data_IF_848122721362
#
_entry.id   IF_848122721362
#
_cell.length_a   1.000
_cell.length_b   1.000
_cell.length_c   1.000
_cell.angle_alpha   90.00
_cell.angle_beta   90.00
_cell.angle_gamma   90.00
#
_symmetry.space_group_name_H-M   'P 1'
#
loop_
_entity.id
_entity.type
_entity.pdbx_description
1 polymer ?
#
# COMPACT_ATOMS: atom_id res chain seq x y z
N UNK A 1 2.13 7.64 4.43
CA UNK A 1 1.05 8.67 4.39
C UNK A 1 1.26 9.80 5.14
N UNK A 2 0.73 10.67 4.50
CA UNK A 2 0.31 11.99 5.16
C UNK A 2 -0.38 12.05 6.52
N UNK A 3 -0.80 12.86 7.42
CA UNK A 3 -1.20 13.16 8.26
C UNK A 3 -2.68 13.11 8.46
N UNK A 4 -3.15 13.78 6.82
CA UNK A 4 -4.33 13.94 6.77
C UNK A 4 -5.06 12.58 5.47
N UNK A 5 -4.19 11.67 5.62
CA UNK A 5 -4.60 10.17 5.26
C UNK A 5 -4.35 10.38 3.57
N UNK A 6 -3.30 10.88 3.03
CA UNK A 6 -3.19 10.69 1.76
C UNK A 6 -1.84 9.87 2.08
N UNK A 7 -2.06 8.95 0.68
CA UNK A 7 -0.71 7.86 0.20
C UNK A 7 -0.44 8.32 -0.62
N UNK A 8 -0.80 9.13 -2.03
CA UNK A 8 -0.01 10.30 -3.15
C UNK A 8 -0.80 11.15 -2.83
N UNK A 9 0.13 11.97 -3.79
CA UNK A 9 -0.62 13.48 -3.99
C UNK A 9 -1.79 13.30 -5.20
N UNK A 10 -2.31 14.09 -6.16
CA UNK A 10 -2.63 14.20 -7.39
C UNK A 10 -1.70 13.45 -8.50
N UNK A 11 -2.27 12.60 -9.47
CA UNK A 11 -2.00 12.00 -10.26
C UNK A 11 -0.67 10.84 -9.61
N UNK A 12 -0.53 10.48 -8.78
CA UNK A 12 -0.08 9.55 -8.13
C UNK A 12 1.30 10.19 -7.48
N UNK A 13 1.22 11.57 -7.53
CA UNK A 13 2.80 12.12 -7.30
C UNK A 13 2.74 11.63 -5.71
N UNK A 14 4.51 11.71 -5.77
CA UNK A 14 5.46 10.88 -4.45
C UNK A 14 6.60 11.51 -4.09
N UNK A 15 6.98 12.84 -4.58
CA UNK A 15 7.86 13.88 -4.42
C UNK A 15 7.78 14.54 -2.71
N UNK A 16 6.57 14.42 -2.21
CA UNK A 16 6.32 14.68 -1.45
C UNK A 16 6.97 14.02 0.03
N UNK A 17 6.97 13.01 -0.05
CA UNK A 17 7.58 11.51 0.56
C UNK A 17 9.11 11.76 0.66
N UNK A 18 9.63 12.81 0.39
CA UNK A 18 11.08 12.74 0.20
C UNK A 18 11.45 13.67 1.82
N UNK A 19 12.68 13.20 2.26
CA UNK A 19 13.23 13.58 3.66
C UNK A 19 13.09 13.22 5.12
N UNK A 20 11.86 12.11 5.01
CA UNK A 20 11.76 11.41 6.23
C UNK A 20 12.99 10.14 6.17
N UNK A 21 12.44 9.55 7.66
CA UNK A 21 13.50 8.83 8.24
C UNK A 21 12.51 7.53 8.61
N UNK A 22 12.67 6.25 8.49
CA UNK A 22 11.77 5.61 9.17
C UNK A 22 12.60 4.20 10.15
N UNK A 23 11.60 3.46 10.83
CA UNK A 23 12.51 2.89 12.16
C UNK A 23 13.28 1.88 11.35
N UNK A 24 14.83 1.87 12.46
CA UNK A 24 15.97 1.07 10.98
C UNK A 24 15.51 -0.22 11.28
N UNK A 25 15.52 -0.61 10.15
CA UNK A 25 15.66 -2.14 9.62
C UNK A 25 14.22 -2.48 8.93
N UNK A 26 13.56 -1.71 8.87
CA UNK A 26 11.88 -1.87 8.22
C UNK A 26 12.18 -2.17 6.99
N UNK A 27 13.14 -1.95 5.81
CA UNK A 27 13.15 -2.00 4.86
C UNK A 27 13.72 -3.46 4.22
N UNK A 28 14.68 -4.20 5.10
CA UNK A 28 15.37 -5.21 5.00
C UNK A 28 14.03 -6.20 5.61
N UNK A 29 12.82 -6.13 6.70
CA UNK A 29 12.00 -6.37 7.19
C UNK A 29 10.97 -7.02 5.93
N UNK A 30 10.35 -5.75 5.27
CA UNK A 30 9.39 -5.75 3.97
C UNK A 30 10.40 -6.81 3.27
N UNK A 31 11.45 -6.27 2.23
CA UNK A 31 12.33 -7.19 1.62
C UNK A 31 12.45 -8.96 1.95
N UNK A 32 12.44 -9.09 3.12
CA UNK A 32 12.51 -10.54 3.97
C UNK A 32 11.09 -11.44 3.90
N UNK A 33 10.02 -10.69 4.54
CA UNK A 33 8.71 -11.01 4.78
C UNK A 33 7.18 -10.64 3.26
N UNK A 34 8.00 -10.40 2.19
CA UNK A 34 7.14 -10.34 1.41
C UNK A 34 7.62 -11.39 0.05
N UNK A 35 6.23 -11.67 0.04
CA UNK A 35 6.21 -13.35 -0.65
C UNK A 35 5.82 -12.89 -2.36
N UNK A 36 5.19 -11.84 -2.45
CA UNK A 36 4.55 -10.94 -3.89
C UNK A 36 3.78 -10.27 -3.55
N UNK A 37 3.17 -9.01 -4.87
CA UNK A 37 2.76 -8.17 -4.57
C UNK A 37 1.39 -8.20 -5.50
N UNK A 38 0.51 -7.18 -4.84
CA UNK A 38 -0.85 -7.22 -5.36
C UNK A 38 -1.12 -5.61 -5.45
N UNK A 39 -0.92 -5.09 -7.21
CA UNK A 39 -0.33 -3.79 -7.66
C UNK A 39 -2.22 -3.70 -8.20
N UNK A 40 -2.78 -2.13 -8.07
CA UNK A 40 -3.37 -1.28 -9.12
C UNK A 40 -3.20 -1.24 -10.34
N UNK A 41 -3.91 -0.91 -11.30
CA UNK A 41 -3.75 -0.47 -12.91
C UNK A 41 -3.01 1.19 -12.48
N UNK A 42 -3.64 1.87 -12.11
CA UNK A 42 -3.40 3.54 -12.13
C UNK A 42 -2.07 3.66 -11.25
N UNK A 43 -1.75 2.86 -10.26
CA UNK A 43 -0.26 2.58 -9.69
C UNK A 43 0.84 2.61 -10.93
N UNK A 44 0.48 1.08 -11.00
CA UNK A 44 1.33 0.44 -12.44
C UNK A 44 1.95 1.47 -13.26
N UNK A 45 0.71 2.24 -13.79
CA UNK A 45 1.15 3.34 -15.39
C UNK A 45 1.43 4.16 -14.53
N UNK A 46 1.43 4.89 -13.69
CA UNK A 46 2.10 6.27 -12.57
C UNK A 46 3.70 5.72 -12.66
N UNK A 47 4.04 4.41 -12.60
CA UNK A 47 5.08 3.37 -12.04
C UNK A 47 5.66 2.17 -12.38
N UNK A 48 5.81 2.02 -14.01
CA UNK A 48 5.86 0.84 -14.86
C UNK A 48 7.12 -0.21 -13.97
N UNK A 49 7.54 0.25 -13.31
CA UNK A 49 8.68 -0.76 -13.31
C UNK A 49 8.68 -1.29 -11.89
N UNK A 50 8.92 -2.71 -11.61
CA UNK A 50 8.20 -3.81 -11.13
C UNK A 50 9.44 -3.72 -10.05
N UNK A 51 11.26 -3.33 -10.47
CA UNK A 51 12.28 -3.07 -10.44
C UNK A 51 13.06 -2.45 -9.52
N UNK A 52 12.16 -1.42 -9.07
CA UNK A 52 12.29 -0.09 -8.26
C UNK A 52 11.13 -0.73 -6.78
N UNK A 53 10.48 -1.78 -7.00
CA UNK A 53 9.99 -2.14 -5.30
C UNK A 53 10.83 -2.17 -4.09
N UNK A 54 10.65 -1.38 -3.19
CA UNK A 54 11.94 -1.44 -1.88
C UNK A 54 13.50 -1.07 -2.05
N UNK A 55 13.26 -0.17 -3.39
CA UNK A 55 14.59 0.76 -3.56
C UNK A 55 15.28 -0.46 -4.71
N UNK A 56 14.56 -1.39 -4.77
CA UNK A 56 15.04 -2.59 -6.13
C UNK A 56 15.90 -3.50 -5.44
N UNK A 57 15.23 -3.51 -3.61
CA UNK A 57 16.11 -4.71 -2.81
C UNK A 57 15.55 -5.92 -2.77
N UNK A 58 13.83 -6.03 -3.39
CA UNK A 58 13.24 -7.12 -3.34
C UNK A 58 12.67 -7.55 -5.14
N UNK A 59 12.99 -8.88 -5.27
CA UNK A 59 12.43 -9.25 -6.76
C UNK A 59 11.63 -10.41 -6.06
N UNK A 60 10.57 -10.48 -7.19
CA UNK A 60 9.04 -11.73 -6.79
C UNK A 60 7.90 -11.35 -7.80
N UNK A 61 7.03 -12.44 -7.54
CA UNK A 61 5.87 -12.18 -8.82
C UNK A 61 5.35 -10.60 -8.27
N UNK A 62 5.09 -10.07 -8.79
CA UNK A 62 4.04 -8.57 -8.92
C UNK A 62 2.69 -8.68 -10.14
N UNK A 63 1.37 -9.10 -9.26
CA UNK A 63 0.60 -8.83 -9.80
C UNK A 63 -0.26 -7.74 -9.91
N UNK A 64 -0.62 -7.01 -10.90
CA UNK A 64 -1.46 -5.94 -11.79
C UNK A 64 -3.24 -6.37 -11.76
N UNK A 65 -3.87 -5.73 -10.79
CA UNK A 65 -5.53 -5.82 -11.36
C UNK A 65 -5.66 -4.94 -12.15
N UNK A 66 -6.60 -5.57 -12.95
CA UNK A 66 -7.30 -4.33 -14.10
C UNK A 66 -8.42 -5.05 -14.50
N UNK A 67 -9.27 -4.39 -15.32
CA UNK A 67 -10.41 -4.70 -16.14
C UNK A 67 -10.22 -5.12 -17.53
N UNK A 68 -9.48 -4.16 -17.71
CA UNK A 68 -8.81 -4.28 -19.10
C UNK A 68 -6.98 -4.96 -19.30
N UNK A 69 -6.85 -5.97 -19.34
CA UNK A 69 -5.64 -6.58 -19.27
C UNK A 69 -4.88 -6.08 -20.73
N UNK A 70 -5.63 -6.33 -21.78
CA UNK A 70 -5.93 -5.78 -23.37
C UNK A 70 -4.87 -4.50 -23.45
N UNK A 71 -5.10 -3.69 -22.57
CA UNK A 71 -4.87 -2.16 -22.80
C UNK A 71 -3.21 -2.55 -22.23
N UNK A 72 -2.94 -3.38 -21.41
CA UNK A 72 -1.64 -3.53 -20.62
C UNK A 72 -0.06 -3.67 -21.58
N UNK A 73 0.91 -2.86 -21.83
CA UNK A 73 2.07 -3.60 -22.35
C UNK A 73 2.54 -4.61 -21.46
N UNK A 74 2.63 -5.79 -22.23
CA UNK A 74 3.79 -6.97 -21.26
C UNK A 74 5.27 -6.32 -20.96
N UNK A 75 5.18 -6.86 -19.17
CA UNK A 75 6.20 -6.31 -18.20
C UNK A 75 6.75 -7.39 -17.82
N UNK A 76 8.30 -7.17 -17.85
CA UNK A 76 9.19 -8.31 -17.36
C UNK A 76 8.70 -8.79 -15.77
N UNK A 77 8.22 -10.07 -15.45
CA UNK A 77 8.29 -10.12 -13.97
C UNK A 77 6.82 -9.45 -13.38
N UNK A 78 5.79 -9.41 -14.22
CA UNK A 78 4.49 -8.62 -13.78
C UNK A 78 3.01 -9.32 -14.80
N UNK A 79 2.53 -9.77 -13.96
CA UNK A 79 1.38 -10.94 -14.52
C UNK A 79 -0.06 -9.63 -14.16
N UNK A 80 -0.91 -9.23 -15.22
CA UNK A 80 -1.95 -8.54 -15.41
C UNK A 80 -3.19 -9.47 -15.16
N UNK A 81 -3.84 -9.26 -14.32
CA UNK A 81 -5.18 -10.04 -13.71
C UNK A 81 -6.20 -9.36 -13.93
N UNK A 82 -7.52 -10.09 -14.72
CA UNK A 82 -8.48 -9.34 -14.72
C UNK A 82 -9.40 -10.74 -13.89
N UNK A 83 -9.82 -10.29 -13.01
CA UNK A 83 -10.98 -11.75 -11.88
C UNK A 83 -11.63 -10.54 -10.60
N UNK A 84 -12.01 -11.34 -9.78
CA UNK A 84 -12.64 -10.65 -8.55
C UNK A 84 -11.18 -10.57 -7.79
N UNK A 85 -11.54 -9.84 -7.03
CA UNK A 85 -10.28 -9.52 -6.10
C UNK A 85 -9.50 -10.10 -4.97
N UNK A 86 -10.80 -11.17 -4.29
CA UNK A 86 -10.57 -12.57 -3.61
C UNK A 86 -9.87 -13.75 -4.65
N UNK A 87 -10.26 -14.14 -5.95
CA UNK A 87 -9.30 -14.56 -6.66
C UNK A 87 -7.95 -14.16 -6.76
N UNK A 88 -7.61 -12.51 -7.27
CA UNK A 88 -6.39 -12.08 -7.37
C UNK A 88 -5.48 -12.25 -5.94
N UNK A 89 -6.19 -12.05 -4.85
CA UNK A 89 -5.71 -12.68 -3.31
C UNK A 89 -5.19 -14.37 -3.50
N UNK A 90 -5.89 -15.34 -4.00
CA UNK A 90 -5.68 -16.36 -3.91
C UNK A 90 -4.59 -16.85 -4.61
N UNK A 91 -4.62 -16.25 -5.56
CA UNK A 91 -3.60 -16.12 -7.00
C UNK A 91 -2.00 -15.77 -6.10
N UNK A 92 -1.82 -14.17 -6.24
CA UNK A 92 -0.88 -14.12 -4.85
C UNK A 92 -0.51 -14.49 -3.96
N UNK A 93 -1.50 -14.93 -2.53
CA UNK A 93 -1.05 -15.73 -1.76
C UNK A 93 -0.54 -17.00 -1.98
N UNK A 94 -0.68 -17.86 -3.19
CA UNK A 94 -0.13 -18.92 -3.55
C UNK A 94 1.43 -18.89 -4.44
N UNK A 95 1.17 -17.86 -4.76
CA UNK A 95 2.84 -17.18 -5.69
C UNK A 95 3.74 -16.24 -4.40
N UNK A 96 3.25 -16.31 -3.27
CA UNK A 96 3.89 -15.67 -2.33
C UNK A 96 4.24 -16.57 -1.67
N UNK A 97 4.22 -18.14 -1.51
CA UNK A 97 4.79 -19.27 -1.24
C UNK A 97 5.31 -18.94 0.36
N UNK A 98 3.94 -18.99 1.13
CA UNK A 98 4.01 -18.58 2.39
C UNK A 98 4.25 -17.58 3.19
N UNK A 99 5.02 -16.38 2.65
CA UNK A 99 5.28 -15.10 2.50
C UNK A 99 4.42 -14.29 2.61
N UNK A 100 4.19 -12.54 2.99
CA UNK A 100 3.13 -11.77 2.74
C UNK A 100 2.84 -11.64 1.27
N UNK A 101 1.24 -11.87 0.98
CA UNK A 101 0.84 -10.66 -0.21
C UNK A 101 0.96 -9.17 0.24
N UNK A 102 1.85 -8.50 -0.25
CA UNK A 102 1.45 -7.04 -0.06
C UNK A 102 0.76 -6.48 -1.23
N UNK A 103 -0.37 -5.46 -0.47
CA UNK A 103 -1.15 -4.67 -1.39
C UNK A 103 -0.87 -3.28 -1.70
N UNK A 104 -0.44 -2.65 -2.83
CA UNK A 104 -0.06 -1.72 -2.97
C UNK A 104 -1.27 -0.61 -4.13
N UNK A 105 -1.92 -1.04 -3.52
CA UNK A 105 -3.25 0.00 -4.04
C UNK A 105 -3.99 0.11 -2.70
N UNK A 106 -4.78 1.53 -2.62
CA UNK A 106 -5.60 1.96 -1.54
C UNK A 106 -7.28 1.38 -1.94
N UNK A 107 -7.29 0.95 -3.48
CA UNK A 107 -8.82 0.88 -3.70
C UNK A 107 -8.98 -0.37 -3.66
N UNK A 108 -7.68 -1.28 -3.82
CA UNK A 108 -7.84 -2.70 -3.54
C UNK A 108 -7.73 -3.39 -1.96
N UNK A 109 -6.85 -2.41 -1.22
CA UNK A 109 -6.73 -2.13 0.17
C UNK A 109 -8.04 -1.96 0.49
N UNK A 110 -9.22 -1.50 0.36
CA UNK A 110 -10.12 -0.80 0.87
C UNK A 110 -11.64 -2.09 0.97
N UNK A 111 -11.53 -2.58 -0.90
CA UNK A 111 -11.98 -3.60 -0.90
C UNK A 111 -12.15 -5.01 -0.38
N UNK A 112 -10.68 -5.10 -0.06
CA UNK A 112 -10.53 -6.48 0.50
C UNK A 112 -10.35 -6.31 2.32
N UNK A 113 -10.50 -5.29 2.67
CA UNK A 113 -11.14 -4.70 4.15
C UNK A 113 -12.66 -4.33 4.79
N UNK A 114 -13.16 -4.36 3.25
CA UNK A 114 -14.70 -4.65 3.53
C UNK A 114 -14.96 -6.32 2.98
N UNK A 115 -14.29 -6.96 2.74
CA UNK A 115 -14.41 -7.92 2.77
C UNK A 115 -13.44 -9.23 3.98
N UNK A 116 -12.76 -8.79 4.67
CA UNK A 116 -12.19 -9.15 5.80
C UNK A 116 -11.23 -10.15 5.40
N UNK A 117 -10.70 -9.38 4.37
CA UNK A 117 -9.23 -10.50 3.48
C UNK A 117 -7.98 -9.36 3.71
N UNK A 118 -8.08 -8.49 5.23
CA UNK A 118 -7.10 -7.78 5.30
C UNK A 118 -6.43 -8.73 6.59
N UNK A 119 -5.50 -8.89 6.58
CA UNK A 119 -4.79 -9.35 8.05
C UNK A 119 -4.15 -8.39 8.80
N UNK A 120 -3.27 -7.68 8.25
CA UNK A 120 -2.64 -6.68 9.16
C UNK A 120 -2.59 -5.14 7.94
N UNK A 121 -2.54 -3.96 8.94
CA UNK A 121 -2.41 -2.62 7.76
C UNK A 121 -1.16 -2.09 8.52
N UNK A 122 -0.31 -1.88 8.09
CA UNK A 122 1.24 -1.36 8.50
C UNK A 122 1.47 0.25 7.75
N UNK A 123 0.94 0.97 9.05
CA UNK A 123 0.90 2.22 8.51
C UNK A 123 2.00 3.51 9.24
N UNK A 124 2.55 4.01 7.96
CA UNK A 124 3.67 4.79 8.22
C UNK A 124 3.31 6.25 8.08
N UNK A 125 3.26 7.36 9.30
CA UNK A 125 2.33 8.23 8.83
C UNK A 125 3.66 9.69 9.35
N UNK A 126 3.86 10.65 8.07
CA UNK A 126 4.76 11.11 8.17
C UNK A 126 4.27 13.02 8.67
N UNK A 127 5.14 13.71 8.99
CA UNK A 127 4.55 15.13 9.70
C UNK A 127 4.06 15.94 8.54
N UNK A 128 3.40 15.60 7.56
CA UNK A 128 2.84 16.20 6.29
C UNK A 128 1.36 16.35 6.45
N UNK A 129 0.78 17.71 6.13
CA UNK A 129 -0.88 17.62 5.87
C UNK A 129 -0.63 17.90 4.11
N UNK A 130 -0.60 17.14 3.33
CA UNK A 130 -0.73 17.40 1.72
C UNK A 130 -2.10 17.95 1.58
N UNK A 131 -3.24 18.13 1.79
CA UNK A 131 -4.22 18.43 1.56
C UNK A 131 -5.18 17.81 0.57
N UNK A 132 -4.66 17.26 -0.46
CA UNK A 132 -5.21 16.16 -1.59
C UNK A 132 -4.55 15.47 -2.26
N UNK A 133 -5.28 14.64 -3.18
CA UNK A 133 -4.58 13.37 -3.43
C UNK A 133 -5.52 11.82 -3.66
N UNK A 134 -4.22 11.15 -3.39
CA UNK A 134 -5.13 9.76 -3.15
C UNK A 134 -5.04 9.55 -1.49
N UNK A 135 -6.29 8.99 -1.28
CA UNK A 135 -6.66 8.86 0.01
C UNK A 135 -6.39 7.11 0.46
N UNK A 136 -5.76 6.70 1.81
CA UNK A 136 -5.66 5.50 1.94
C UNK A 136 -6.89 4.74 2.23
N UNK A 137 -7.71 5.26 2.73
CA UNK A 137 -9.50 5.05 2.70
C UNK A 137 -10.27 5.79 2.28
N UNK A 138 -11.01 5.82 1.52
CA UNK A 138 -12.04 6.73 0.99
C UNK A 138 -13.26 6.10 0.74
N UNK A 139 -13.99 5.66 1.52
CA UNK A 139 -15.23 4.51 1.92
C UNK A 139 -16.46 5.96 2.20
N UNK A 140 -16.77 6.69 1.63
CA UNK A 140 -17.88 7.68 1.79
C UNK A 140 -19.35 6.19 1.97
N UNK A 141 -20.17 6.65 2.87
CA UNK A 141 -21.35 5.60 3.49
C UNK A 141 -21.54 4.43 3.74
N UNK A 142 -20.10 4.48 4.40
CA UNK A 142 -19.41 2.83 4.78
C UNK A 142 -19.56 3.04 6.37
N UNK A 143 -19.27 2.01 6.98
CA UNK A 143 -19.22 1.58 8.43
C UNK A 143 -18.19 1.74 9.28
N UNK A 144 -17.78 1.80 10.23
CA UNK A 144 -16.55 2.18 10.94
C UNK A 144 -16.15 0.32 10.80
N UNK A 145 -14.88 0.64 11.07
CA UNK A 145 -13.93 -0.38 11.19
C UNK A 145 -13.16 0.08 12.08
N UNK A 146 -13.39 -1.14 13.34
CA UNK A 146 -12.32 -1.03 14.67
C UNK A 146 -10.90 -2.25 14.03
N UNK A 147 -10.04 -1.43 14.35
CA UNK A 147 -8.49 -2.28 14.31
C UNK A 147 -7.84 -1.77 15.53
N UNK A 148 -7.20 -3.18 15.80
CA UNK A 148 -6.47 -3.32 17.13
C UNK A 148 -4.82 -2.84 16.65
N UNK A 149 -3.77 -1.97 17.43
CA UNK A 149 -2.33 -2.03 17.09
C UNK A 149 -2.00 -3.64 17.68
N UNK A 150 -0.93 -3.77 16.55
CA UNK A 150 -0.21 -4.88 16.50
C UNK A 150 1.23 -4.99 17.46
N UNK A 151 1.21 -3.49 17.59
CA UNK A 151 3.10 -2.88 18.31
C UNK A 151 2.84 -2.53 19.89
N UNK A 152 1.32 -3.05 20.34
CA UNK A 152 1.46 -2.25 21.64
C UNK A 152 0.57 -3.70 22.42
N UNK A 153 0.54 -3.98 23.58
CA UNK A 153 0.19 -4.60 24.74
C UNK A 153 -1.50 -4.54 25.04
N UNK A 154 -1.81 -3.03 25.17
CA UNK A 154 -3.06 -2.39 24.84
C UNK A 154 -3.54 -2.54 24.03
N UNK A 155 -4.63 -3.64 22.92
CA UNK A 155 -5.38 -3.85 21.77
C UNK A 155 -6.82 -2.70 22.03
N UNK A 156 -6.46 -2.41 22.74
CA UNK A 156 -7.67 -1.30 22.33
C UNK A 156 -6.56 0.53 22.94
N UNK A 157 -5.60 0.64 22.52
CA UNK A 157 -4.52 1.77 22.82
C UNK A 157 -4.81 2.96 21.48
N UNK A 158 -5.12 4.65 21.67
CA UNK A 158 -5.03 4.87 20.79
C UNK A 158 -3.38 5.45 20.64
N UNK A 159 -3.32 5.98 19.27
CA UNK A 159 -2.22 6.59 19.23
C UNK A 159 -1.91 7.77 19.16
N UNK A 160 -0.98 8.54 20.08
CA UNK A 160 -0.66 10.18 20.32
C UNK A 160 0.10 10.65 19.06
N UNK A 161 -0.33 11.31 18.61
CA UNK A 161 0.84 11.96 17.67
C UNK A 161 0.81 13.61 18.21
N UNK A 162 2.33 14.47 18.41
CA UNK A 162 1.80 15.22 18.40
C UNK A 162 3.06 16.60 17.44
N UNK A 163 2.59 16.89 16.62
CA UNK A 163 2.96 17.95 15.94
C UNK A 163 3.44 19.84 15.96
N UNK A 164 3.58 20.14 15.77
CA UNK A 164 3.87 22.28 15.45
C UNK A 164 4.08 22.02 14.11
N UNK A 165 3.44 23.31 13.32
CA UNK A 165 3.84 23.67 12.14
C UNK A 165 4.99 24.42 11.89
N UNK A 166 5.71 23.63 10.71
CA UNK A 166 6.96 24.33 10.54
C UNK A 166 6.37 25.99 9.84
N UNK A 167 7.02 27.25 10.47
CA UNK A 167 7.02 28.31 10.07
C UNK A 167 8.32 28.74 8.40
N UNK A 168 7.82 28.60 7.57
CA UNK A 168 8.54 28.55 6.31
C UNK A 168 8.42 30.59 6.09
N UNK A 169 9.74 31.34 6.33
CA UNK A 169 10.12 32.28 6.72
C UNK A 169 10.41 32.40 4.94
#
# INVERSE_FOLDING_TARGET
MSLDGFVAGPNHAMDWMTGFSFRPGLLDEYVQTTGAVLGGRDGWDAYPDAGTIYGGAWHGPLFVLTHHPEDAQPANGVTFLSCDVADAVRIGLEAANGKNLEVFSPTIGRQLLERGLIDEIDLHIVPVLLGQGIRLFDNPGGTPVRLEPLNDDDRSAAVNLRYRPLVTS
#
